data_IF_341556702691
#
_entry.id   IF_341556702691
#
_cell.length_a   1.000
_cell.length_b   1.000
_cell.length_c   1.000
_cell.angle_alpha   90.00
_cell.angle_beta   90.00
_cell.angle_gamma   90.00
#
_symmetry.space_group_name_H-M   'P 1'
#
loop_
_entity.id
_entity.type
_entity.pdbx_description
1 polymer ?
#
# COMPACT_ATOMS: atom_id res chain seq x y z
N UNK A 1 -7.60 2.44 -23.54
CA UNK A 1 -6.18 1.89 -23.51
C UNK A 1 -5.71 2.00 -22.09
N UNK A 2 -6.09 0.04 -22.24
CA UNK A 2 -5.26 0.86 -20.23
C UNK A 2 -3.84 0.71 -20.40
N UNK A 3 -3.39 1.97 -19.51
CA UNK A 3 -1.98 2.04 -19.36
C UNK A 3 -1.51 1.40 -17.77
N UNK A 4 -0.57 0.12 -18.48
CA UNK A 4 0.39 -0.67 -17.88
C UNK A 4 1.33 0.30 -16.89
N UNK A 5 1.61 0.09 -15.54
CA UNK A 5 2.49 0.80 -15.09
C UNK A 5 3.58 0.38 -15.28
N UNK A 6 4.57 0.58 -15.99
CA UNK A 6 5.90 0.11 -16.23
C UNK A 6 7.20 -0.26 -15.39
N UNK A 7 7.79 -1.19 -15.15
CA UNK A 7 8.87 -1.26 -14.41
C UNK A 7 9.61 -0.50 -13.97
N UNK A 8 10.17 0.47 -13.20
CA UNK A 8 11.29 1.40 -12.70
C UNK A 8 12.08 0.23 -11.76
N UNK A 9 11.45 -0.59 -10.92
CA UNK A 9 11.97 -1.49 -10.03
C UNK A 9 11.53 -2.86 -10.03
N UNK A 10 10.82 -2.96 -10.47
CA UNK A 10 10.08 -4.54 -10.83
C UNK A 10 10.74 -5.19 -12.17
N UNK A 11 11.17 -4.56 -12.48
CA UNK A 11 12.28 -5.27 -13.87
C UNK A 11 11.09 -4.92 -15.17
N UNK A 12 11.25 -6.04 -16.01
CA UNK A 12 10.62 -6.70 -17.27
C UNK A 12 8.98 -6.74 -17.09
N UNK A 13 8.96 -6.84 -15.57
CA UNK A 13 7.49 -6.98 -15.25
C UNK A 13 6.71 -5.82 -15.08
N UNK A 14 5.01 -5.67 -15.73
CA UNK A 14 4.60 -4.89 -15.49
C UNK A 14 3.20 -4.85 -14.60
N UNK A 15 3.10 -3.65 -13.67
CA UNK A 15 1.53 -3.93 -13.19
C UNK A 15 0.48 -3.31 -13.45
N UNK A 16 -0.60 -4.21 -14.02
CA UNK A 16 -1.84 -3.29 -13.88
C UNK A 16 -2.41 -2.51 -13.14
N UNK A 17 -3.26 -1.14 -13.66
CA UNK A 17 -3.60 0.04 -13.29
C UNK A 17 -4.90 -0.49 -12.17
N UNK A 18 -4.74 0.12 -10.94
CA UNK A 18 -6.20 -0.15 -9.94
C UNK A 18 -6.84 0.02 -10.54
N UNK A 19 -8.25 -0.71 -10.41
CA UNK A 19 -9.34 -0.61 -11.11
C UNK A 19 -10.01 0.67 -10.56
N UNK A 20 -10.74 1.43 -12.06
CA UNK A 20 -11.14 2.73 -11.63
C UNK A 20 -12.62 2.53 -10.49
N UNK A 21 -12.60 3.39 -9.59
CA UNK A 21 -13.07 3.46 -8.14
C UNK A 21 -12.33 2.97 -7.40
N UNK A 22 -11.59 2.22 -7.22
CA UNK A 22 -10.49 1.84 -5.96
C UNK A 22 -9.29 2.34 -5.71
N UNK A 23 -8.79 2.51 -4.69
CA UNK A 23 -7.65 3.99 -4.29
C UNK A 23 -6.30 3.06 -5.02
N UNK A 24 -6.07 4.42 -6.24
CA UNK A 24 -4.96 4.17 -6.92
C UNK A 24 -3.82 3.56 -5.98
N UNK A 25 -3.03 3.63 -4.94
CA UNK A 25 -2.09 3.24 -4.43
C UNK A 25 -1.97 1.99 -4.31
N UNK A 26 -3.55 1.19 -3.49
CA UNK A 26 -3.76 -0.42 -3.26
C UNK A 26 -4.36 -1.07 -4.05
N UNK A 27 -5.47 -0.53 -5.10
CA UNK A 27 -6.35 -0.93 -5.85
C UNK A 27 -7.43 -1.46 -5.34
N UNK A 28 -7.92 -1.71 -3.93
CA UNK A 28 -8.40 -1.84 -2.95
C UNK A 28 -9.67 -0.53 -2.78
N UNK A 29 -10.99 -0.74 -2.78
CA UNK A 29 -12.45 0.21 -2.27
C UNK A 29 -12.48 0.08 -0.85
N UNK A 30 -11.29 1.15 -0.39
CA UNK A 30 -11.31 1.55 1.40
C UNK A 30 -11.94 3.18 1.75
N UNK A 31 -12.29 3.50 2.73
CA UNK A 31 -11.97 4.97 3.20
C UNK A 31 -10.87 5.54 2.87
N UNK A 32 -10.66 6.56 2.60
CA UNK A 32 -9.54 7.35 2.78
C UNK A 32 -8.60 7.46 4.27
N UNK A 33 -9.56 7.46 4.95
CA UNK A 33 -8.75 7.71 6.46
C UNK A 33 -8.07 6.19 6.99
N UNK A 34 -8.41 5.42 6.56
CA UNK A 34 -8.01 3.68 6.68
C UNK A 34 -6.38 3.35 6.08
N UNK A 35 -5.97 2.63 6.74
CA UNK A 35 -4.37 2.55 5.81
C UNK A 35 -4.29 1.46 4.54
N UNK A 36 -3.33 1.84 3.99
CA UNK A 36 -3.26 0.74 3.19
C UNK A 36 -3.05 -0.41 3.98
N UNK A 37 -3.11 -1.59 2.94
CA UNK A 37 -2.94 -3.10 3.46
C UNK A 37 -1.22 -3.73 3.14
N UNK A 38 -0.28 -3.42 4.18
CA UNK A 38 1.20 -3.92 3.64
C UNK A 38 1.21 -4.89 2.91
N UNK A 39 0.71 -5.89 3.28
CA UNK A 39 0.56 -7.40 2.66
C UNK A 39 -0.44 -7.56 1.92
N UNK A 40 -1.28 -6.57 0.73
CA UNK A 40 -1.71 -6.40 -0.30
C UNK A 40 -0.34 -6.53 -1.55
N UNK A 41 -0.68 -7.46 -2.22
CA UNK A 41 0.62 -8.11 -3.56
C UNK A 41 0.66 -6.21 -4.26
N UNK A 42 -0.57 -6.36 -4.60
CA UNK A 42 -0.54 -4.91 -5.43
C UNK A 42 0.45 -3.53 -4.54
N UNK A 43 -0.65 -3.40 -3.69
CA UNK A 43 0.57 -2.37 -2.71
C UNK A 43 1.82 -2.51 -2.65
N UNK A 44 2.25 -3.75 -2.49
CA UNK A 44 3.65 -3.81 -2.33
C UNK A 44 4.39 -3.52 -3.19
N UNK A 45 4.13 -4.39 -4.19
CA UNK A 45 4.76 -3.88 -5.78
C UNK A 45 4.87 -2.71 -6.47
N UNK A 46 3.27 -1.98 -6.16
CA UNK A 46 3.57 -0.63 -6.85
C UNK A 46 4.67 0.29 -5.72
N UNK A 47 4.62 -0.15 -4.70
CA UNK A 47 5.55 0.68 -3.76
C UNK A 47 7.14 0.09 -4.08
N UNK A 48 7.21 -1.13 -4.12
CA UNK A 48 8.22 -1.13 -4.54
C UNK A 48 8.82 -0.87 -5.79
N UNK A 49 7.78 -0.77 -7.16
CA UNK A 49 8.16 -0.22 -8.20
C UNK A 49 8.43 1.32 -8.06
N UNK A 50 7.93 2.34 -6.96
CA UNK A 50 8.06 3.20 -7.11
C UNK A 50 8.78 3.60 -6.38
N UNK A 51 9.67 3.25 -4.92
CA UNK A 51 10.55 3.46 -4.19
C UNK A 51 11.93 2.56 -3.96
N UNK A 52 11.65 1.09 -4.06
CA UNK A 52 12.75 0.36 -4.36
C UNK A 52 13.30 -0.32 -3.40
N UNK A 53 12.08 -0.37 -2.46
CA UNK A 53 12.24 -1.33 -0.85
C UNK A 53 10.60 -1.29 -0.92
N UNK A 54 10.56 -2.59 -0.16
CA UNK A 54 9.59 -3.12 0.30
C UNK A 54 8.58 -2.22 1.32
N UNK A 55 7.09 -2.22 1.54
CA UNK A 55 6.69 -0.87 2.72
C UNK A 55 6.64 -1.85 3.74
N UNK A 56 6.82 -1.16 5.10
CA UNK A 56 6.32 -0.90 5.91
C UNK A 56 4.81 -0.78 6.85
N UNK A 57 4.36 -1.32 7.88
CA UNK A 57 3.05 -0.80 8.26
C UNK A 57 2.95 1.03 8.27
N UNK A 58 4.30 1.28 8.75
CA UNK A 58 3.95 2.66 8.96
C UNK A 58 3.83 3.50 7.51
N UNK A 59 4.92 2.54 6.56
CA UNK A 59 4.35 3.22 4.95
C UNK A 59 3.10 3.34 4.69
N UNK A 60 2.33 1.78 4.86
CA UNK A 60 1.00 1.91 4.69
C UNK A 60 -0.13 3.11 5.09
N UNK A 61 0.53 3.21 6.66
CA UNK A 61 -0.05 4.23 7.47
C UNK A 61 -0.07 5.72 6.98
N UNK A 62 0.61 5.93 5.89
CA UNK A 62 1.47 7.19 5.96
C UNK A 62 0.68 8.51 5.97
N UNK A 63 -0.21 8.38 5.05
CA UNK A 63 -1.28 9.30 4.88
C UNK A 63 -2.39 9.38 5.77
N UNK A 64 -2.59 8.24 7.02
CA UNK A 64 -3.24 8.51 7.74
C UNK A 64 -3.20 9.94 9.15
N UNK A 65 -4.77 9.58 10.13
CA UNK A 65 -3.80 11.15 11.16
C UNK A 65 -3.40 10.15 12.22
N UNK A 66 -2.73 10.88 13.20
CA UNK A 66 -2.19 10.40 13.94
C UNK A 66 -3.16 9.71 15.15
N UNK A 67 -4.19 9.71 15.34
CA UNK A 67 -5.25 9.31 15.92
C UNK A 67 -5.33 7.43 15.38
N UNK A 68 -5.92 7.81 13.69
CA UNK A 68 -6.10 6.39 13.36
C UNK A 68 -4.19 5.79 13.40
N UNK A 69 -3.36 6.17 13.48
CA UNK A 69 -1.92 5.94 13.13
C UNK A 69 -1.95 5.01 14.60
N UNK A 70 -1.88 5.95 15.24
CA UNK A 70 -2.05 4.82 17.18
C UNK A 70 -3.26 3.95 17.09
N UNK A 71 -4.14 4.13 16.59
CA UNK A 71 -5.37 2.59 16.88
C UNK A 71 -4.28 1.83 15.72
N UNK A 72 -3.70 2.17 14.74
CA UNK A 72 -3.62 0.75 14.21
C UNK A 72 -2.26 0.02 14.21
N UNK A 73 -1.76 0.86 15.13
CA UNK A 73 -0.14 0.38 15.94
C UNK A 73 -0.65 -0.31 17.28
N UNK A 74 -1.42 -0.07 17.80
CA UNK A 74 -1.67 -1.16 18.91
C UNK A 74 -2.46 -2.40 18.64
N UNK A 75 -3.52 -2.24 17.41
CA UNK A 75 -4.16 -3.70 16.78
C UNK A 75 -2.92 -4.34 16.21
N UNK A 76 -2.02 -3.79 15.51
CA UNK A 76 -0.80 -4.62 14.83
C UNK A 76 0.32 -5.50 15.65
N UNK A 77 0.35 -4.61 17.26
CA UNK A 77 1.27 -4.90 18.24
C UNK A 77 0.45 -6.29 18.68
N UNK A 78 -0.92 -6.07 18.94
CA UNK A 78 -1.99 -6.84 19.70
C UNK A 78 -1.61 -8.90 19.08
N UNK A 79 -1.60 -8.13 17.31
CA UNK A 79 -1.33 -9.12 16.64
C UNK A 79 -0.10 -9.97 16.32
N UNK A 80 1.12 -9.52 17.47
CA UNK A 80 2.25 -9.81 17.23
C UNK A 80 3.24 -9.17 15.89
N UNK A 81 2.45 -8.45 15.77
CA UNK A 81 3.47 -7.35 14.26
C UNK A 81 4.48 -6.20 14.88
N UNK A 82 5.83 -6.58 14.96
CA UNK A 82 6.76 -5.75 15.11
C UNK A 82 6.59 -4.30 13.84
N UNK A 83 6.50 -3.30 14.31
CA UNK A 83 6.21 -1.68 14.11
C UNK A 83 6.45 -0.89 15.16
#
# INVERSE_FOLDING_TARGET
>A
MIRIIHGKHIGAFGLMPAAPGTCPECAVDHPPELPHNQQSLFYQYKFYNDHGRWPTWEDAMSHCSEDMKTIWREELRKRGVEI
#
